data_IF_069081666217
#
_entry.id   IF_069081666217
#
_cell.length_a   1.000
_cell.length_b   1.000
_cell.length_c   1.000
_cell.angle_alpha   90.00
_cell.angle_beta   90.00
_cell.angle_gamma   90.00
#
_symmetry.space_group_name_H-M   'P 1'
#
loop_
_entity.id
_entity.type
_entity.pdbx_description
1 polymer ?
#
# COMPACT_ATOMS: atom_id res chain seq x y z
N UNK A 1 -23.63 10.12 4.16
CA UNK A 1 -22.84 11.33 4.34
C UNK A 1 -22.41 11.29 2.59
N UNK A 2 -21.99 12.25 1.87
CA UNK A 2 -21.55 12.76 0.83
C UNK A 2 -20.26 13.73 0.71
N UNK A 3 -19.31 13.81 0.13
CA UNK A 3 -18.08 14.49 -0.10
C UNK A 3 -18.32 14.72 -1.37
N UNK A 4 -18.35 16.38 -1.88
CA UNK A 4 -17.91 17.29 -3.22
C UNK A 4 -16.86 16.84 -4.01
N UNK A 5 -17.60 16.75 -5.24
CA UNK A 5 -15.81 15.91 -6.12
C UNK A 5 -14.97 16.69 -6.26
N UNK A 6 -15.54 17.94 -5.72
CA UNK A 6 -14.25 19.21 -6.39
C UNK A 6 -12.84 19.15 -5.06
N UNK A 7 -13.88 18.72 -3.96
CA UNK A 7 -12.99 18.21 -2.78
C UNK A 7 -11.89 17.04 -2.78
N UNK A 8 -12.26 16.01 -3.25
CA UNK A 8 -12.07 14.84 -3.75
C UNK A 8 -10.93 14.88 -4.81
N UNK A 9 -11.05 15.52 -6.47
CA UNK A 9 -10.18 16.06 -7.27
C UNK A 9 -8.70 17.09 -6.32
N UNK A 10 -9.22 17.95 -5.94
CA UNK A 10 -8.33 18.58 -4.90
C UNK A 10 -7.28 17.69 -4.17
N UNK A 11 -7.91 16.97 -3.68
CA UNK A 11 -7.03 15.84 -2.47
C UNK A 11 -6.41 14.62 -3.31
N UNK A 12 -6.52 14.65 -4.70
CA UNK A 12 -6.28 14.00 -5.90
C UNK A 12 -6.90 12.58 -5.88
N UNK A 13 -7.78 12.22 -5.31
CA UNK A 13 -8.93 11.14 -5.56
C UNK A 13 -9.79 11.07 -6.22
N UNK A 14 -9.96 9.87 -7.13
CA UNK A 14 -11.01 9.67 -8.24
C UNK A 14 -12.23 8.94 -7.70
N UNK A 15 -13.35 9.15 -8.39
CA UNK A 15 -14.38 8.19 -8.61
C UNK A 15 -13.72 6.58 -8.57
N UNK A 16 -14.34 5.55 -7.87
CA UNK A 16 -13.70 4.14 -8.27
C UNK A 16 -12.58 3.79 -7.20
N UNK A 17 -11.75 4.41 -6.61
CA UNK A 17 -10.28 4.78 -5.93
C UNK A 17 -11.06 3.92 -4.83
N UNK A 18 -9.84 2.66 -4.31
CA UNK A 18 -10.46 2.44 -2.50
C UNK A 18 -9.44 3.32 -2.13
N UNK A 19 -9.69 3.88 -0.94
CA UNK A 19 -9.42 4.60 0.43
C UNK A 19 -9.73 3.76 1.50
N UNK A 20 -9.01 4.36 2.91
CA UNK A 20 -9.29 3.79 4.03
C UNK A 20 -9.73 5.15 4.84
N UNK A 21 -10.34 5.14 5.46
CA UNK A 21 -10.66 6.44 6.18
C UNK A 21 -9.99 6.24 7.64
N UNK A 22 -9.08 7.39 8.61
CA UNK A 22 -8.96 7.09 9.44
C UNK A 22 -9.47 8.50 9.94
N UNK A 23 -9.20 8.65 11.82
CA UNK A 23 -9.50 9.18 12.41
C UNK A 23 -8.49 10.20 12.85
N UNK A 24 -8.44 11.47 12.74
CA UNK A 24 -7.22 12.34 13.45
C UNK A 24 -7.10 13.45 13.92
N UNK A 25 -8.31 13.30 15.47
CA UNK A 25 -7.91 13.82 15.79
C UNK A 25 -9.99 14.19 16.43
N UNK A 26 -10.20 14.80 17.18
CA UNK A 26 -11.59 15.24 18.05
C UNK A 26 -12.59 16.32 16.47
N UNK A 27 -13.23 15.80 15.72
CA UNK A 27 -14.04 16.13 14.81
C UNK A 27 -13.27 16.14 13.09
N UNK A 28 -12.08 15.39 13.01
CA UNK A 28 -11.57 14.84 11.88
C UNK A 28 -11.11 13.42 11.53
N UNK A 29 -11.59 13.77 9.77
CA UNK A 29 -11.68 12.29 9.31
C UNK A 29 -10.95 12.77 8.32
N UNK A 30 -9.72 11.50 7.86
CA UNK A 30 -8.69 11.80 6.86
C UNK A 30 -8.80 10.55 6.05
N UNK A 31 -8.91 10.55 4.52
CA UNK A 31 -9.06 9.66 3.92
C UNK A 31 -8.17 9.43 2.72
N UNK A 32 -7.07 8.34 2.95
CA UNK A 32 -5.57 8.35 1.91
C UNK A 32 -6.15 6.97 0.94
N UNK A 33 -5.83 7.06 0.37
CA UNK A 33 -5.54 5.81 -1.05
C UNK A 33 -5.07 5.00 -0.38
N UNK A 34 -6.04 3.57 -0.37
CA UNK A 34 -5.19 2.25 0.26
C UNK A 34 -3.98 1.97 -0.85
N UNK A 35 -2.69 1.85 0.06
CA UNK A 35 -1.26 1.37 -0.50
C UNK A 35 -2.03 0.33 -0.96
N UNK A 36 -1.26 -0.25 -2.15
CA UNK A 36 -1.31 -1.64 -2.41
C UNK A 36 -0.45 -2.18 -2.02
N UNK A 37 -0.10 -2.82 -0.98
CA UNK A 37 0.94 -3.68 -0.13
C UNK A 37 1.77 -3.81 -1.17
N UNK A 38 1.42 -4.78 -2.34
CA UNK A 38 2.25 -5.61 -3.26
C UNK A 38 3.63 -4.41 -3.95
N UNK A 39 2.77 -3.06 -4.14
CA UNK A 39 3.53 -2.11 -5.12
C UNK A 39 4.22 -1.59 -4.05
N UNK A 40 4.08 -1.23 -2.83
CA UNK A 40 5.13 -1.10 -1.61
C UNK A 40 5.87 -1.68 -1.66
N UNK A 41 5.95 -2.76 -1.26
CA UNK A 41 7.13 -4.07 -0.91
C UNK A 41 7.32 -4.70 -2.28
N UNK A 42 6.95 -4.54 -3.57
CA UNK A 42 7.93 -5.64 -4.29
C UNK A 42 9.15 -4.74 -4.92
N UNK A 43 10.38 -5.62 -5.14
CA UNK A 43 11.21 -4.84 -5.44
C UNK A 43 12.03 -4.73 -4.03
N UNK A 44 11.50 -4.32 -2.72
CA UNK A 44 11.82 -3.67 -1.40
C UNK A 44 13.23 -4.48 -1.30
N UNK A 45 13.24 -5.79 -1.26
CA UNK A 45 14.27 -6.72 -0.88
C UNK A 45 15.13 -7.28 -2.08
N UNK A 46 14.94 -6.77 -3.07
CA UNK A 46 16.22 -7.22 -4.55
C UNK A 46 17.23 -6.93 -3.95
N UNK A 47 18.16 -7.91 -4.35
CA UNK A 47 19.65 -8.33 -3.93
C UNK A 47 19.89 -8.28 -2.84
N UNK A 48 19.20 -8.59 -1.75
CA UNK A 48 19.19 -8.49 0.16
C UNK A 48 19.75 -9.70 0.18
N UNK A 49 19.58 -10.85 -0.65
CA UNK A 49 20.06 -12.21 -0.80
C UNK A 49 20.50 -12.64 -1.77
N UNK A 50 21.37 -13.42 -1.47
CA UNK A 50 22.26 -13.92 -2.91
C UNK A 50 22.16 -14.71 -3.37
N UNK A 51 22.87 -14.42 -5.06
CA UNK A 51 22.25 -15.51 -5.94
C UNK A 51 22.26 -16.90 -5.47
N UNK A 52 21.29 -17.87 -5.37
CA UNK A 52 21.23 -19.14 -5.42
C UNK A 52 20.88 -19.98 -3.79
N UNK A 53 20.64 -18.93 -3.18
CA UNK A 53 20.29 -19.16 -0.99
C UNK A 53 19.08 -20.26 -1.44
N UNK A 54 17.63 -20.08 -2.31
CA UNK A 54 16.67 -20.32 -2.44
C UNK A 54 17.39 -21.94 -2.73
N UNK A 55 18.30 -22.59 -3.56
CA UNK A 55 18.60 -23.65 -4.36
C UNK A 55 19.64 -24.30 -2.76
N UNK A 56 20.37 -23.56 -2.10
CA UNK A 56 20.71 -24.16 -1.25
C UNK A 56 19.85 -24.86 0.19
N UNK A 57 18.65 -23.48 0.58
CA UNK A 57 17.80 -23.92 1.24
C UNK A 57 17.35 -25.00 1.19
N UNK A 58 16.68 -25.43 -0.44
CA UNK A 58 16.03 -26.37 -1.11
C UNK A 58 16.63 -27.75 -0.30
N UNK A 59 18.08 -27.89 -0.92
CA UNK A 59 19.11 -29.07 -0.87
C UNK A 59 19.25 -29.25 0.46
N UNK A 60 18.73 -28.45 1.70
CA UNK A 60 18.71 -28.90 3.18
C UNK A 60 18.21 -29.99 3.51
N UNK A 61 16.95 -29.87 3.03
CA UNK A 61 15.83 -30.81 3.18
C UNK A 61 15.87 -32.46 2.61
N UNK A 62 16.65 -32.49 1.46
CA UNK A 62 16.95 -34.17 0.92
C UNK A 62 18.38 -34.71 1.94
#
# INVERSE_FOLDING_TARGET
MTIPIDAMRIAGLEAGERVIARADGPGRVVLEREEDVLESFSGSLTGVFDHGIIEQLRNEWD
#
